data_IF_047539491453
#
_entry.id   IF_047539491453
#
_cell.length_a   1.000
_cell.length_b   1.000
_cell.length_c   1.000
_cell.angle_alpha   90.00
_cell.angle_beta   90.00
_cell.angle_gamma   90.00
#
_symmetry.space_group_name_H-M   'P 1'
#
loop_
_entity.id
_entity.type
_entity.pdbx_description
1 polymer ?
#
# COMPACT_ATOMS: atom_id res chain seq x y z
N UNK A 1 23.62 -3.15 4.15
CA UNK A 1 22.48 -2.70 3.91
C UNK A 1 22.93 -1.34 2.81
N UNK A 2 23.09 -1.51 1.82
CA UNK A 2 23.88 -0.33 1.14
C UNK A 2 23.23 0.99 0.83
N UNK A 3 23.83 2.26 0.62
CA UNK A 3 23.42 3.23 0.39
C UNK A 3 22.39 3.50 -1.18
N UNK A 4 22.88 2.75 -2.13
CA UNK A 4 22.65 2.96 -3.35
C UNK A 4 20.93 1.70 -3.28
N UNK A 5 21.42 0.71 -2.19
CA UNK A 5 19.88 -0.35 -2.03
C UNK A 5 18.79 1.18 -1.47
N UNK A 6 18.91 1.90 -0.82
CA UNK A 6 18.52 2.37 -0.63
C UNK A 6 17.53 3.49 -1.11
N UNK A 7 18.54 4.55 -2.19
CA UNK A 7 17.95 5.40 -3.05
C UNK A 7 17.29 4.72 -3.86
N UNK A 8 17.55 3.45 -4.35
CA UNK A 8 16.75 2.56 -5.33
C UNK A 8 15.04 2.39 -5.15
N UNK A 9 15.02 1.81 -3.56
CA UNK A 9 13.57 2.01 -2.93
C UNK A 9 13.10 2.61 -3.08
N UNK A 10 13.59 3.81 -2.29
CA UNK A 10 12.91 4.77 -2.10
C UNK A 10 12.54 6.10 -3.13
N UNK A 11 13.04 6.25 -4.61
CA UNK A 11 13.20 6.19 -5.61
C UNK A 11 11.78 5.29 -5.89
N UNK A 12 12.19 3.81 -6.12
CA UNK A 12 10.78 3.57 -6.71
C UNK A 12 9.61 3.51 -5.97
N UNK A 13 9.22 3.85 -4.58
CA UNK A 13 8.39 4.01 -3.62
C UNK A 13 7.45 4.50 -3.21
N UNK A 14 8.65 6.14 -2.86
CA UNK A 14 8.32 7.04 -2.65
C UNK A 14 8.77 8.19 -3.36
N UNK A 15 9.64 8.29 -3.78
CA UNK A 15 9.96 9.60 -4.86
C UNK A 15 8.83 9.53 -6.12
N UNK A 16 8.52 8.27 -6.62
CA UNK A 16 7.51 7.83 -8.09
C UNK A 16 6.21 8.59 -7.49
N UNK A 17 5.77 7.86 -6.07
CA UNK A 17 4.84 8.43 -5.96
C UNK A 17 4.35 9.88 -5.75
N UNK A 18 5.65 10.10 -4.80
CA UNK A 18 5.51 11.86 -5.17
C UNK A 18 5.15 12.35 -6.30
N UNK A 19 6.10 12.02 -7.14
CA UNK A 19 6.49 13.07 -8.66
C UNK A 19 4.99 12.98 -9.52
N UNK A 20 4.07 11.41 -9.31
CA UNK A 20 3.11 11.17 -9.90
C UNK A 20 2.06 12.19 -9.41
N UNK A 21 1.50 12.07 -7.87
CA UNK A 21 0.47 12.77 -7.32
C UNK A 21 0.79 14.48 -8.15
N UNK A 22 2.19 14.70 -7.92
CA UNK A 22 2.17 15.79 -8.08
C UNK A 22 2.09 16.43 -9.65
N UNK A 23 2.35 15.53 -10.49
CA UNK A 23 1.89 15.89 -11.64
C UNK A 23 0.18 15.85 -11.65
N UNK A 24 -0.33 15.08 -11.65
CA UNK A 24 -2.06 14.66 -11.16
C UNK A 24 -2.46 15.45 -10.62
N UNK A 25 -2.58 15.92 -9.79
CA UNK A 25 -2.95 16.72 -8.17
C UNK A 25 -3.80 18.27 -9.20
N UNK A 26 -3.03 18.70 -10.14
CA UNK A 26 -4.15 19.51 -10.70
C UNK A 26 -5.03 19.35 -11.96
N UNK A 27 -4.82 18.69 -12.55
CA UNK A 27 -6.00 17.94 -13.10
C UNK A 27 -6.93 17.38 -12.91
N UNK A 28 -7.11 16.84 -11.27
CA UNK A 28 -8.51 15.99 -10.45
C UNK A 28 -9.07 17.64 -10.14
N UNK A 29 -10.45 17.05 -10.20
CA UNK A 29 -11.29 17.46 -10.20
C UNK A 29 -11.94 17.11 -8.47
N UNK A 30 -13.27 18.16 -8.14
CA UNK A 30 -14.30 17.72 -6.99
C UNK A 30 -14.53 16.69 -7.35
N UNK A 31 -14.75 15.87 -6.02
CA UNK A 31 -15.23 14.45 -5.92
C UNK A 31 -13.95 13.26 -6.74
N UNK A 32 -12.98 13.57 -6.82
CA UNK A 32 -11.96 12.97 -7.25
C UNK A 32 -11.35 11.74 -6.28
N UNK A 33 -10.54 10.71 -6.50
CA UNK A 33 -10.09 9.81 -5.57
C UNK A 33 -8.90 9.49 -6.04
N UNK A 34 -8.02 9.29 -5.01
CA UNK A 34 -6.28 8.64 -4.89
C UNK A 34 -6.55 7.75 -4.47
N UNK A 35 -5.91 6.66 -4.54
CA UNK A 35 -5.76 5.57 -4.13
C UNK A 35 -4.06 5.09 -4.05
N UNK A 36 -3.86 4.78 -2.85
CA UNK A 36 -2.23 4.81 -2.81
C UNK A 36 -2.08 3.32 -2.78
N UNK A 37 -1.01 2.28 -3.26
CA UNK A 37 -0.23 1.47 -2.07
C UNK A 37 0.93 1.57 -1.25
N UNK A 38 0.52 1.51 -0.20
CA UNK A 38 1.35 1.18 1.03
C UNK A 38 1.58 -0.59 0.82
N UNK A 39 1.96 -0.61 2.06
CA UNK A 39 2.02 -2.93 2.40
C UNK A 39 1.51 -2.66 3.90
N UNK A 40 1.24 -3.61 4.49
CA UNK A 40 1.54 -4.30 5.59
C UNK A 40 2.44 -4.25 6.62
N UNK A 41 3.83 -4.53 5.61
CA UNK A 41 5.60 -4.41 6.23
C UNK A 41 5.37 -2.62 6.32
N UNK A 42 4.63 -2.14 5.73
CA UNK A 42 4.82 -0.20 6.59
C UNK A 42 4.12 0.09 7.69
N UNK A 43 3.50 -1.10 8.58
CA UNK A 43 3.15 -0.89 9.76
C UNK A 43 3.83 -2.20 10.35
N UNK A 44 4.18 -3.16 10.24
CA UNK A 44 4.95 -3.98 11.32
C UNK A 44 5.96 -4.47 11.11
N UNK A 45 6.99 -3.54 10.06
CA UNK A 45 8.57 -3.18 9.86
C UNK A 45 8.74 -5.17 8.49
N UNK A 46 8.22 -5.65 8.45
CA UNK A 46 8.06 -6.60 7.59
C UNK A 46 9.36 -7.62 8.36
N UNK A 47 9.30 -8.87 6.90
CA UNK A 47 10.44 -9.74 7.32
C UNK A 47 11.97 -9.39 8.21
N UNK A 48 12.78 -9.87 8.28
CA UNK A 48 14.32 -9.85 7.93
C UNK A 48 14.78 -9.51 6.65
N UNK A 49 15.39 -7.83 6.41
CA UNK A 49 15.94 -7.87 5.39
C UNK A 49 14.57 -6.62 4.72
N UNK A 50 13.74 -6.64 5.00
CA UNK A 50 12.36 -6.05 4.71
C UNK A 50 12.90 -4.13 5.26
N UNK A 51 13.72 -4.06 5.99
CA UNK A 51 13.76 -2.37 6.49
C UNK A 51 13.83 -1.46 5.44
N UNK A 52 14.55 -1.02 4.78
CA UNK A 52 14.28 -0.20 4.00
C UNK A 52 12.66 0.05 2.85
N UNK A 53 12.63 -1.44 2.31
CA UNK A 53 10.98 -1.61 1.69
C UNK A 53 9.99 -0.72 2.68
N UNK A 54 9.81 -1.35 4.08
CA UNK A 54 8.78 -1.50 5.00
C UNK A 54 8.86 0.22 5.60
N UNK A 55 10.36 0.62 5.80
CA UNK A 55 10.50 2.48 5.77
C UNK A 55 9.52 2.88 4.36
N UNK A 56 10.00 2.84 3.96
CA UNK A 56 9.18 3.29 2.13
C UNK A 56 7.37 3.49 1.95
N UNK A 57 7.36 2.13 2.49
CA UNK A 57 5.55 1.61 3.01
C UNK A 57 4.80 2.51 3.85
N UNK A 58 5.84 2.74 4.81
CA UNK A 58 5.40 3.63 6.30
C UNK A 58 5.21 4.58 5.82
N UNK A 59 6.21 5.48 5.08
CA UNK A 59 6.39 6.61 4.39
C UNK A 59 5.24 7.17 3.39
N UNK A 60 4.73 6.20 2.41
CA UNK A 60 3.31 6.13 1.99
C UNK A 60 1.97 6.27 2.32
N UNK A 61 1.87 5.17 3.86
CA UNK A 61 0.67 5.67 4.61
C UNK A 61 0.68 7.23 5.21
N UNK A 62 1.85 7.57 5.56
CA UNK A 62 2.02 8.91 6.22
C UNK A 62 1.34 10.09 4.93
N UNK A 63 2.49 9.76 4.13
CA UNK A 63 2.07 10.79 2.70
C UNK A 63 0.56 10.60 2.47
N UNK A 64 0.08 9.58 2.58
CA UNK A 64 -1.78 9.45 1.88
C UNK A 64 -2.09 10.33 2.85
N UNK A 65 -2.18 10.27 4.24
CA UNK A 65 -3.01 11.08 5.39
C UNK A 65 -2.84 12.51 5.33
N UNK A 66 -1.24 12.98 5.17
CA UNK A 66 -1.24 14.34 4.58
C UNK A 66 -2.02 15.03 3.61
N UNK A 67 -1.81 14.35 2.00
CA UNK A 67 -2.68 14.47 1.30
C UNK A 67 -3.93 14.70 1.28
N UNK A 68 -4.81 13.22 2.41
CA UNK A 68 -6.03 13.36 2.24
C UNK A 68 -6.50 14.82 3.21
N UNK A 69 -5.44 15.32 3.96
CA UNK A 69 -5.83 16.67 4.61
C UNK A 69 -5.49 18.01 3.86
N UNK A 70 -4.95 17.99 2.68
CA UNK A 70 -4.59 18.63 2.39
C UNK A 70 -5.28 18.72 1.11
N UNK A 71 -5.81 18.09 0.47
CA UNK A 71 -6.99 18.39 -0.58
C UNK A 71 -8.47 18.49 -0.33
N UNK A 72 -8.84 18.23 0.76
CA UNK A 72 -10.07 17.54 1.39
C UNK A 72 -10.74 19.39 1.05
N UNK A 73 -11.86 19.15 1.66
CA UNK A 73 -12.71 18.32 0.97
C UNK A 73 -13.30 17.80 -0.45
N UNK A 74 -12.06 18.30 -1.42
CA UNK A 74 -12.51 18.34 -2.74
C UNK A 74 -12.21 16.05 -3.34
N UNK A 75 -11.12 16.15 -3.01
CA UNK A 75 -10.30 14.71 -3.05
C UNK A 75 -10.21 14.04 -1.99
N UNK A 76 -10.77 12.83 -2.11
CA UNK A 76 -10.37 11.82 -1.04
C UNK A 76 -9.29 11.18 -1.66
N UNK A 77 -8.06 10.71 -0.56
CA UNK A 77 -7.08 10.21 -0.35
C UNK A 77 -6.62 8.79 0.21
N UNK A 78 -6.94 7.58 -0.10
CA UNK A 78 -6.71 6.39 1.20
C UNK A 78 -5.53 5.83 0.39
N UNK A 79 -5.05 4.42 1.16
CA UNK A 79 -4.04 3.54 0.58
C UNK A 79 -5.21 2.11 1.00
N UNK A 80 -4.46 1.27 -0.01
CA UNK A 80 -4.31 0.12 0.22
C UNK A 80 -3.25 -0.57 1.12
N UNK A 81 -3.26 -1.22 2.34
CA UNK A 81 -1.95 -2.42 2.62
C UNK A 81 -1.91 -3.60 2.49
N UNK A 82 -1.61 -4.37 1.08
CA UNK A 82 -1.79 -5.66 1.20
C UNK A 82 -1.10 -6.54 1.89
N UNK A 83 -1.21 -7.79 2.28
CA UNK A 83 -0.25 -8.51 2.96
C UNK A 83 0.33 -9.48 1.97
N UNK A 84 0.25 -10.90 2.20
CA UNK A 84 0.90 -11.78 1.21
C UNK A 84 0.12 -12.39 0.12
N UNK A 85 -0.07 -11.74 -1.59
CA UNK A 85 -0.75 -11.54 -2.20
C UNK A 85 0.40 -12.08 -3.23
N UNK A 86 -0.88 -13.72 -4.03
CA UNK A 86 -0.25 -14.78 -5.00
C UNK A 86 0.41 -13.06 -6.04
N UNK A 87 1.42 -13.12 -6.68
CA UNK A 87 1.65 -12.08 -7.95
C UNK A 87 3.52 -12.48 -8.30
N UNK A 88 3.63 -12.06 -9.28
CA UNK A 88 5.02 -12.15 -9.79
C UNK A 88 6.06 -11.77 -9.06
N UNK A 89 5.54 -10.58 -8.39
CA UNK A 89 6.33 -9.88 -7.19
C UNK A 89 7.23 -11.38 -6.30
N UNK A 90 5.81 -11.74 -5.55
CA UNK A 90 6.52 -13.21 -4.63
C UNK A 90 7.17 -14.05 -5.73
N UNK A 91 6.85 -14.73 -6.69
CA UNK A 91 7.72 -15.95 -7.13
C UNK A 91 8.84 -15.66 -7.50
N UNK A 92 9.41 -13.93 -7.36
CA UNK A 92 11.01 -13.34 -7.65
C UNK A 92 11.75 -13.58 -6.75
N UNK A 93 10.51 -12.93 -6.08
CA UNK A 93 11.33 -12.19 -4.65
C UNK A 93 11.65 -13.13 -2.93
N UNK A 94 10.38 -13.81 -2.97
CA UNK A 94 9.89 -14.43 -1.43
C UNK A 94 9.96 -15.82 -1.95
N UNK A 95 10.72 -16.73 -0.85
CA UNK A 95 11.01 -18.50 -0.83
C UNK A 95 9.78 -18.43 -0.71
N UNK A 96 9.09 -19.78 -1.16
CA UNK A 96 8.09 -20.71 -1.03
C UNK A 96 7.81 -20.93 0.94
N UNK A 97 9.18 -21.53 1.40
CA UNK A 97 8.56 -21.49 2.41
C UNK A 97 8.32 -20.10 3.22
N UNK A 98 8.97 -19.15 3.24
CA UNK A 98 8.45 -17.97 3.69
C UNK A 98 6.93 -18.01 3.39
N UNK A 99 6.48 -17.84 2.27
CA UNK A 99 5.36 -17.80 1.47
C UNK A 99 4.09 -18.71 2.43
N UNK A 100 4.73 -19.91 2.58
CA UNK A 100 3.87 -20.86 3.30
C UNK A 100 3.72 -21.19 4.57
N UNK A 101 4.66 -20.03 5.16
CA UNK A 101 4.63 -19.56 6.49
C UNK A 101 3.69 -19.01 6.86
N UNK A 102 3.92 -17.33 5.92
CA UNK A 102 3.11 -16.38 6.24
C UNK A 102 1.18 -16.67 6.05
N UNK A 103 1.44 -17.34 4.89
CA UNK A 103 -0.07 -17.76 4.37
C UNK A 103 -0.58 -18.18 5.26
N UNK A 104 0.05 -19.38 5.90
CA UNK A 104 -0.40 -19.89 7.32
C UNK A 104 -0.46 -19.37 8.49
N UNK A 105 -0.05 -18.38 8.91
CA UNK A 105 -0.53 -17.47 9.69
C UNK A 105 -1.36 -16.41 9.84
N UNK A 106 -2.13 -16.35 8.50
CA UNK A 106 -3.03 -15.34 7.98
C UNK A 106 -4.70 -16.05 9.10
N UNK A 107 -5.65 -15.53 9.26
CA UNK A 107 -6.58 -15.84 9.85
C UNK A 107 -7.32 -16.73 8.59
N UNK A 108 -7.09 -16.47 7.23
CA UNK A 108 -7.90 -17.05 6.35
C UNK A 108 -7.16 -18.01 5.78
N UNK A 109 -5.96 -18.41 6.65
CA UNK A 109 -5.00 -19.71 6.14
C UNK A 109 -4.50 -19.67 4.49
N UNK A 110 -4.37 -18.42 3.84
CA UNK A 110 -4.43 -18.24 2.43
C UNK A 110 -3.50 -17.09 2.20
N UNK A 111 -3.10 -17.69 0.86
CA UNK A 111 -2.52 -15.96 0.38
C UNK A 111 -3.73 -15.15 -0.38
N UNK A 112 -3.64 -14.05 -0.10
CA UNK A 112 -4.72 -13.18 -1.22
C UNK A 112 -4.18 -13.27 -2.38
N UNK A 113 -5.44 -12.62 -3.95
CA UNK A 113 -5.58 -12.84 -5.02
C UNK A 113 -5.35 -11.11 -5.19
N UNK A 114 -4.50 -10.55 -6.68
CA UNK A 114 -4.50 -9.75 -6.89
C UNK A 114 -5.63 -8.69 -7.42
N UNK A 115 -6.83 -9.91 -7.77
CA UNK A 115 -8.49 -9.50 -8.00
C UNK A 115 -9.31 -9.13 -6.37
N UNK A 116 -8.84 -9.70 -4.89
CA UNK A 116 -9.16 -9.44 -3.99
C UNK A 116 -8.48 -7.97 -3.98
N UNK A 117 -7.54 -7.37 -3.89
CA UNK A 117 -7.08 -6.18 -3.72
C UNK A 117 -7.35 -5.33 -4.67
N UNK A 118 -7.90 -5.60 -6.01
CA UNK A 118 -8.37 -4.75 -6.71
C UNK A 118 -9.95 -4.29 -6.47
N UNK A 119 -10.37 -5.23 -5.99
CA UNK A 119 -11.93 -4.94 -5.43
C UNK A 119 -12.20 -3.90 -4.70
N UNK A 120 -11.03 -3.96 -3.24
CA UNK A 120 -10.80 -2.34 -2.69
C UNK A 120 -10.05 -1.36 -2.96
N UNK A 121 -9.63 -1.47 -4.09
CA UNK A 121 -8.87 -0.24 -4.63
C UNK A 121 -10.23 0.32 -5.34
N UNK A 122 -11.04 -0.90 -6.26
CA UNK A 122 -12.16 -0.17 -6.98
C UNK A 122 -13.00 0.81 -6.24
N UNK A 123 -13.84 0.48 -4.77
CA UNK A 123 -14.32 0.79 -3.78
C UNK A 123 -13.65 1.94 -3.27
N UNK A 124 -12.38 2.43 -2.83
CA UNK A 124 -12.40 3.17 -2.45
C UNK A 124 -12.11 4.36 -3.64
N UNK A 125 -11.92 3.92 -4.97
CA UNK A 125 -12.03 4.76 -6.12
C UNK A 125 -13.30 5.43 -6.07
N UNK A 126 -14.35 4.69 -5.73
CA UNK A 126 -15.81 4.63 -5.95
C UNK A 126 -16.52 5.78 -4.80
N UNK A 127 -17.62 5.68 -5.43
CA UNK A 127 -18.37 6.98 -4.37
C UNK A 127 -18.83 6.50 -3.04
N UNK A 128 -18.88 5.10 -3.11
CA UNK A 128 -19.09 3.98 -2.59
C UNK A 128 -18.49 4.21 -0.73
N UNK A 129 -17.24 5.01 -1.19
CA UNK A 129 -16.47 5.30 0.00
C UNK A 129 -16.47 6.96 0.15
N UNK A 130 -17.32 7.28 0.17
CA UNK A 130 -17.69 8.72 -0.22
C UNK A 130 -17.14 9.75 1.43
N UNK A 131 -17.70 8.61 2.94
CA UNK A 131 -16.66 9.39 3.59
C UNK A 131 -15.50 8.97 4.20
N UNK A 132 -14.71 8.12 3.13
CA UNK A 132 -13.29 7.60 3.52
C UNK A 132 -12.19 8.72 3.08
N UNK A 133 -11.73 8.95 3.70
CA UNK A 133 -10.43 9.66 3.29
C UNK A 133 -9.33 9.44 4.26
N UNK A 134 -7.79 9.29 4.14
CA UNK A 134 -6.88 9.08 4.84
C UNK A 134 -6.63 7.68 5.66
N UNK A 135 -7.16 7.15 5.05
CA UNK A 135 -7.08 5.13 5.33
C UNK A 135 -6.32 4.90 5.10
N UNK A 136 -5.86 3.62 6.05
CA UNK A 136 -4.61 2.86 5.02
C UNK A 136 -5.34 1.58 5.33
N UNK A 137 -6.03 1.09 4.22
CA UNK A 137 -7.05 -0.29 4.65
C UNK A 137 -6.20 -1.35 4.34
N UNK A 138 -6.30 -2.42 5.77
CA UNK A 138 -5.99 -4.12 5.19
C UNK A 138 -5.98 -4.27 4.51
N UNK A 139 -5.27 -5.42 3.79
CA UNK A 139 -6.52 -6.39 2.63
C UNK A 139 -5.10 -7.29 2.92
N UNK A 140 -5.32 -8.49 4.15
CA UNK A 140 -4.37 -8.91 4.35
C UNK A 140 -4.67 -10.04 5.02
N UNK A 141 -5.62 -10.80 4.70
CA UNK A 141 -6.05 -12.42 5.37
C UNK A 141 -6.07 -12.37 6.73
N UNK A 142 -6.11 -11.20 8.04
CA UNK A 142 -6.21 -10.81 9.20
C UNK A 142 -4.69 -11.61 9.80
N UNK A 143 -3.60 -11.63 8.96
CA UNK A 143 -2.19 -11.39 9.20
C UNK A 143 -1.80 -10.02 10.59
N UNK A 144 -2.31 -9.27 10.57
CA UNK A 144 -2.37 -8.42 11.21
C UNK A 144 -3.77 -7.32 11.69
N UNK A 145 -3.79 -7.23 12.93
CA UNK A 145 -4.99 -5.72 12.84
C UNK A 145 -4.41 -4.58 13.69
N UNK A 146 -5.05 -3.57 12.43
CA UNK A 146 -4.38 -2.51 12.73
C UNK A 146 -5.87 -1.32 13.29
#
# INVERSE_FOLDING_TARGET
>A
MSLEHYNTVMNLNMTSLFMMTRACIPHLKSGSSIVTFASQAGRDGGGPGAAIYATSKGAVMTYTRALAKELGPDIRVNSVCPGMISTGFHDTFTQDTVRKNVAGATALKREGTSEEVAKVVYFLASKESSFMTGNNVDVNGGLLFS
#
